data_IF_664721817321
#
_entry.id   IF_664721817321
#
_cell.length_a   1.000
_cell.length_b   1.000
_cell.length_c   1.000
_cell.angle_alpha   90.00
_cell.angle_beta   90.00
_cell.angle_gamma   90.00
#
_symmetry.space_group_name_H-M   'P 1'
#
loop_
_entity.id
_entity.type
_entity.pdbx_description
1 polymer ?
#
# COMPACT_ATOMS: atom_id res chain seq x y z
N UNK A 1 17.93 4.81 -9.67
CA UNK A 1 16.41 5.49 -10.21
C UNK A 1 15.88 6.29 -8.71
N UNK A 2 14.70 7.24 -8.81
CA UNK A 2 13.97 8.25 -7.84
C UNK A 2 13.18 7.97 -7.94
N UNK A 3 12.71 7.52 -6.37
CA UNK A 3 10.93 8.22 -5.80
C UNK A 3 10.78 9.62 -5.45
N UNK A 4 9.55 10.08 -5.31
CA UNK A 4 9.26 11.19 -4.85
C UNK A 4 8.28 11.00 -3.88
N UNK A 5 8.61 11.88 -2.79
CA UNK A 5 7.58 12.80 -1.56
C UNK A 5 6.59 13.59 -1.57
N UNK A 6 5.82 13.94 -1.96
CA UNK A 6 5.01 15.48 -1.69
C UNK A 6 4.67 15.71 -0.59
N UNK A 7 4.85 16.93 -0.35
CA UNK A 7 4.78 17.74 1.69
C UNK A 7 3.95 18.76 1.39
N UNK A 8 3.16 18.88 2.68
CA UNK A 8 2.73 20.55 2.49
C UNK A 8 3.68 21.41 3.17
N UNK A 9 3.56 22.54 2.80
CA UNK A 9 4.57 23.49 3.50
C UNK A 9 3.65 23.53 5.28
N UNK A 10 4.09 22.89 5.69
CA UNK A 10 3.86 22.78 7.29
C UNK A 10 5.04 22.73 8.19
N UNK A 11 4.75 22.62 9.79
CA UNK A 11 5.45 22.47 10.85
C UNK A 11 6.28 21.19 10.90
N UNK A 12 5.45 20.26 10.68
CA UNK A 12 5.53 18.69 10.53
C UNK A 12 6.38 18.35 9.38
N UNK A 13 6.53 18.78 8.43
CA UNK A 13 7.24 18.77 6.77
C UNK A 13 8.27 18.97 7.23
N UNK A 14 8.57 20.28 7.53
CA UNK A 14 9.97 21.10 7.73
C UNK A 14 10.75 20.44 8.91
N UNK A 15 10.18 20.12 9.88
CA UNK A 15 10.50 19.27 11.03
C UNK A 15 11.17 17.81 10.53
N UNK A 16 10.62 17.09 10.30
CA UNK A 16 10.80 16.12 9.36
C UNK A 16 11.76 15.72 8.69
N UNK A 17 12.25 17.15 7.33
CA UNK A 17 13.38 17.51 6.56
C UNK A 17 14.15 17.62 7.48
N UNK A 18 14.59 18.58 8.49
CA UNK A 18 15.32 18.93 9.17
C UNK A 18 16.26 17.69 10.04
N UNK A 19 15.40 16.68 10.04
CA UNK A 19 15.71 15.68 11.09
C UNK A 19 16.07 14.28 10.72
N UNK A 20 16.02 14.63 8.88
CA UNK A 20 15.72 13.38 8.16
C UNK A 20 15.24 12.10 8.37
N UNK A 21 14.31 12.61 8.78
CA UNK A 21 12.96 11.43 9.43
C UNK A 21 11.78 11.54 8.30
N UNK A 22 11.53 10.49 7.89
CA UNK A 22 10.63 9.65 7.06
C UNK A 22 9.67 9.13 8.01
N UNK A 23 7.81 8.91 7.65
CA UNK A 23 7.01 8.90 8.53
C UNK A 23 6.29 7.68 8.27
N UNK A 24 5.95 6.12 8.48
CA UNK A 24 5.10 5.29 8.10
C UNK A 24 3.84 5.32 8.82
N UNK A 25 2.66 5.01 8.06
CA UNK A 25 1.36 5.39 9.04
C UNK A 25 0.67 3.92 8.43
N UNK A 26 -0.39 3.64 9.69
CA UNK A 26 -1.10 2.55 9.49
C UNK A 26 -1.94 2.49 8.03
N UNK A 27 -2.46 1.38 7.55
CA UNK A 27 -3.67 1.89 6.16
C UNK A 27 -4.69 2.29 6.68
N UNK A 28 -4.71 1.91 8.04
CA UNK A 28 -6.17 2.51 8.20
C UNK A 28 -6.48 4.12 8.20
N UNK A 29 -5.12 4.76 8.38
CA UNK A 29 -4.75 6.12 8.37
C UNK A 29 -4.66 6.89 7.09
N UNK A 30 -4.85 5.97 5.73
CA UNK A 30 -4.96 7.02 4.23
C UNK A 30 -6.63 7.11 4.06
N UNK A 31 -6.07 8.77 2.96
CA UNK A 31 -7.39 9.27 2.75
C UNK A 31 -8.20 8.59 1.76
N UNK A 32 -8.02 7.48 1.73
CA UNK A 32 -8.74 6.76 0.52
C UNK A 32 -9.28 5.43 1.47
N UNK A 33 -10.83 5.28 1.94
CA UNK A 33 -10.76 4.13 3.36
C UNK A 33 -10.81 2.53 2.52
N UNK A 34 -10.43 2.73 1.21
CA UNK A 34 -10.55 1.15 0.41
C UNK A 34 -9.04 0.91 0.18
N UNK A 35 -8.65 1.95 0.14
CA UNK A 35 -6.84 1.37 0.17
C UNK A 35 -6.23 0.95 1.18
N UNK A 36 -5.60 0.09 1.06
CA UNK A 36 -4.82 -1.67 2.39
C UNK A 36 -6.21 -1.89 3.06
N UNK A 37 -7.04 -1.91 2.78
CA UNK A 37 -8.37 -2.50 3.34
C UNK A 37 -8.87 -3.96 2.73
N UNK A 38 -9.41 -4.15 3.85
CA UNK A 38 -9.86 -5.80 3.35
C UNK A 38 -11.52 -5.72 2.97
N UNK A 39 -11.77 -5.28 1.71
CA UNK A 39 -13.47 -6.07 1.48
C UNK A 39 -13.04 -7.46 1.33
N UNK A 40 -14.03 -8.42 2.18
CA UNK A 40 -14.16 -9.55 1.33
C UNK A 40 -15.63 -9.83 0.21
N UNK A 41 -15.28 -8.97 -0.91
CA UNK A 41 -16.50 -9.70 -1.99
C UNK A 41 -16.71 -11.23 -2.03
N UNK A 42 -17.81 -11.04 -2.15
CA UNK A 42 -18.91 -12.68 -2.65
C UNK A 42 -18.22 -13.12 -3.59
N UNK A 43 -17.67 -12.77 -4.54
CA UNK A 43 -16.75 -13.04 -6.16
C UNK A 43 -15.60 -13.89 -5.29
N UNK A 44 -15.07 -13.37 -4.33
CA UNK A 44 -13.49 -14.49 -3.40
C UNK A 44 -14.43 -16.01 -3.89
N UNK A 45 -15.30 -16.27 -3.33
CA UNK A 45 -16.22 -17.73 -3.14
C UNK A 45 -16.30 -18.04 -4.73
N UNK A 46 -15.52 -17.81 -5.84
CA UNK A 46 -16.21 -18.52 -7.21
C UNK A 46 -15.54 -19.69 -7.23
N UNK A 47 -16.20 -20.44 -8.12
CA UNK A 47 -16.13 -21.94 -8.23
C UNK A 47 -14.90 -22.59 -8.83
N UNK A 48 -14.08 -21.34 -9.65
CA UNK A 48 -12.71 -21.89 -10.08
C UNK A 48 -11.49 -21.37 -8.87
N UNK A 49 -11.77 -20.40 -7.84
CA UNK A 49 -10.94 -20.06 -6.92
C UNK A 49 -11.40 -21.56 -5.95
N UNK A 50 -12.10 -22.17 -5.37
CA UNK A 50 -12.19 -23.21 -4.77
C UNK A 50 -12.11 -24.42 -5.05
N UNK A 51 -11.94 -24.75 -6.14
CA UNK A 51 -11.34 -25.53 -7.28
C UNK A 51 -9.91 -25.48 -7.23
N UNK A 52 -9.63 -24.75 -7.62
CA UNK A 52 -7.94 -24.22 -7.35
C UNK A 52 -7.59 -24.59 -6.13
N UNK A 53 -8.40 -24.35 -5.14
CA UNK A 53 -7.65 -24.85 -3.58
C UNK A 53 -7.89 -25.62 -3.42
N UNK A 54 -8.51 -27.07 -3.54
CA UNK A 54 -9.04 -28.28 -3.39
C UNK A 54 -7.76 -28.52 -4.35
N UNK A 55 -7.64 -28.28 -5.64
CA UNK A 55 -6.34 -28.78 -6.59
C UNK A 55 -5.11 -28.85 -5.93
N UNK A 56 -4.66 -27.65 -5.43
CA UNK A 56 -3.17 -27.24 -4.69
C UNK A 56 -2.92 -28.09 -3.08
N UNK A 57 -4.20 -27.93 -2.76
CA UNK A 57 -4.56 -29.24 -1.26
C UNK A 57 -4.40 -30.61 -1.49
N UNK A 58 -4.32 -31.03 -3.03
CA UNK A 58 -4.47 -32.76 -2.94
C UNK A 58 -3.71 -33.74 -2.20
N UNK A 59 -2.65 -33.58 -1.27
CA UNK A 59 -2.56 -34.49 -0.41
C UNK A 59 -2.96 -34.39 0.68
N UNK A 60 -4.24 -33.81 1.51
CA UNK A 60 -4.22 -33.72 2.72
C UNK A 60 -6.18 -33.78 2.76
N UNK A 61 -7.10 -34.63 1.87
CA UNK A 61 -8.43 -34.68 2.06
C UNK A 61 -9.20 -36.07 1.55
N UNK A 62 -9.92 -36.38 2.55
CA UNK A 62 -11.15 -37.11 2.18
C UNK A 62 -11.76 -36.37 0.94
N UNK A 63 -12.40 -35.53 1.07
CA UNK A 63 -12.84 -34.74 -0.23
C UNK A 63 -12.61 -35.33 -1.62
N UNK A 64 -11.03 -35.06 -1.27
CA UNK A 64 -10.39 -35.19 -2.71
C UNK A 64 -10.54 -36.89 -3.29
N UNK A 65 -10.67 -37.98 -2.64
CA UNK A 65 -11.01 -39.24 -2.65
C UNK A 65 -12.41 -39.34 -3.39
N UNK A 66 -13.17 -38.95 -2.43
CA UNK A 66 -14.28 -39.03 -2.65
C UNK A 66 -14.95 -37.95 -4.65
N UNK A 67 -14.42 -36.87 -4.76
CA UNK A 67 -13.95 -36.48 -5.69
C UNK A 67 -13.50 -36.70 -6.98
N UNK A 68 -12.44 -37.47 -6.64
CA UNK A 68 -11.64 -38.16 -7.76
C UNK A 68 -12.89 -39.47 -8.96
N UNK A 69 -13.77 -39.29 -8.62
CA UNK A 69 -14.67 -40.07 -9.94
C UNK A 69 -16.33 -39.84 -9.61
N UNK A 70 -16.17 -37.98 -9.46
CA UNK A 70 -17.98 -37.33 -9.97
C UNK A 70 -17.52 -36.05 -9.91
N UNK A 71 -17.54 -35.47 -10.79
CA UNK A 71 -17.27 -33.65 -10.76
C UNK A 71 -18.53 -33.26 -10.35
N UNK A 72 -19.68 -33.64 -10.92
CA UNK A 72 -20.97 -33.07 -10.32
C UNK A 72 -21.08 -32.74 -8.86
N UNK A 73 -20.66 -33.84 -7.95
CA UNK A 73 -20.96 -34.24 -6.65
C UNK A 73 -19.48 -33.09 -6.24
N UNK A 74 -18.50 -32.53 -6.79
CA UNK A 74 -17.99 -31.84 -6.38
C UNK A 74 -18.56 -29.87 -6.67
N UNK A 75 -19.32 -30.09 -7.94
CA UNK A 75 -19.75 -29.21 -8.25
C UNK A 75 -20.55 -28.71 -6.98
N UNK A 76 -21.33 -29.65 -6.67
CA UNK A 76 -22.50 -29.30 -5.99
C UNK A 76 -22.13 -28.91 -4.68
N UNK A 77 -21.04 -29.88 -3.67
CA UNK A 77 -20.53 -29.42 -2.17
C UNK A 77 -19.94 -27.67 -2.47
N UNK A 78 -19.63 -27.82 -3.82
CA UNK A 78 -18.61 -26.56 -3.90
C UNK A 78 -19.51 -25.36 -3.83
N UNK A 79 -20.98 -25.70 -4.55
CA UNK A 79 -21.90 -24.69 -4.83
C UNK A 79 -22.81 -24.39 -3.37
N UNK A 80 -23.16 -25.59 -2.55
CA UNK A 80 -23.45 -25.70 -1.41
C UNK A 80 -22.54 -23.87 -0.43
N UNK A 81 -21.15 -24.87 -0.51
CA UNK A 81 -20.38 -24.10 0.30
C UNK A 81 -20.22 -22.33 0.21
N UNK A 82 -20.31 -21.84 -1.17
CA UNK A 82 -20.42 -21.00 -1.92
C UNK A 82 -21.68 -20.17 -1.31
N UNK A 83 -23.43 -20.82 -1.31
CA UNK A 83 -24.04 -19.83 -0.90
C UNK A 83 -23.80 -20.01 0.95
N UNK A 84 -23.59 -20.93 1.41
CA UNK A 84 -23.64 -20.95 2.95
C UNK A 84 -22.93 -19.51 3.56
N UNK A 85 -21.43 -19.90 3.01
CA UNK A 85 -20.31 -18.60 3.57
C UNK A 85 -20.60 -17.03 2.99
N UNK A 86 -21.40 -16.91 1.44
CA UNK A 86 -22.62 -16.15 1.15
C UNK A 86 -23.62 -15.04 2.25
N UNK A 87 -23.94 -16.12 2.57
CA UNK A 87 -24.93 -15.57 3.98
C UNK A 87 -24.65 -15.14 4.66
N UNK A 88 -23.22 -15.84 5.27
CA UNK A 88 -22.51 -15.00 6.60
C UNK A 88 -22.14 -14.03 6.50
N UNK A 89 -21.52 -13.63 4.61
CA UNK A 89 -20.90 -12.41 4.93
C UNK A 89 -21.52 -11.26 4.10
N UNK A 90 -23.02 -11.23 3.77
CA UNK A 90 -24.37 -11.06 3.56
C UNK A 90 -24.49 -10.40 4.91
N UNK A 91 -24.74 -11.07 5.99
CA UNK A 91 -25.24 -10.90 7.09
C UNK A 91 -24.00 -10.43 8.17
N UNK A 92 -22.85 -9.98 7.80
CA UNK A 92 -21.82 -9.49 8.44
C UNK A 92 -21.07 -10.48 9.52
N UNK A 93 -21.24 -12.04 9.55
CA UNK A 93 -20.59 -12.93 10.05
C UNK A 93 -19.94 -13.89 9.64
N UNK A 94 -18.16 -12.93 9.20
CA UNK A 94 -17.72 -13.48 8.39
C UNK A 94 -16.71 -14.53 9.46
N UNK A 95 -16.92 -14.82 10.86
CA UNK A 95 -16.53 -15.68 11.20
C UNK A 95 -16.91 -16.82 11.40
N UNK A 96 -18.32 -17.10 10.83
CA UNK A 96 -19.12 -18.25 10.77
C UNK A 96 -18.38 -19.09 9.18
N UNK A 97 -17.77 -18.37 8.56
CA UNK A 97 -17.31 -18.56 7.04
C UNK A 97 -15.84 -19.44 7.49
N UNK A 98 -15.34 -20.53 6.26
CA UNK A 98 -14.30 -21.45 6.19
C UNK A 98 -13.13 -20.44 6.13
N UNK A 99 -13.59 -19.17 5.96
CA UNK A 99 -12.51 -18.33 5.13
C UNK A 99 -11.67 -17.22 6.69
N UNK A 100 -12.66 -17.61 7.70
CA UNK A 100 -12.53 -16.94 8.90
C UNK A 100 -10.99 -16.78 9.33
N UNK A 101 -10.15 -18.45 9.16
CA UNK A 101 -8.53 -17.98 10.01
C UNK A 101 -7.67 -17.59 8.82
N UNK A 102 -8.13 -17.33 7.20
CA UNK A 102 -7.38 -17.08 6.02
C UNK A 102 -7.32 -15.27 6.59
N UNK A 103 -8.76 -14.64 6.90
CA UNK A 103 -8.88 -13.42 6.85
C UNK A 103 -8.42 -12.88 8.69
N UNK A 104 -8.39 -13.69 9.26
CA UNK A 104 -8.05 -13.14 11.30
C UNK A 104 -6.35 -13.06 10.76
N UNK A 105 -5.58 -13.93 9.79
CA UNK A 105 -3.77 -14.02 9.28
C UNK A 105 -3.85 -12.45 9.00
N UNK A 106 -4.63 -12.36 7.94
CA UNK A 106 -4.64 -11.32 6.95
C UNK A 106 -4.88 -9.89 7.62
N UNK A 107 -5.44 -10.18 8.55
CA UNK A 107 -5.93 -8.66 9.15
C UNK A 107 -4.92 -8.35 10.54
N UNK A 108 -4.52 -9.73 10.90
CA UNK A 108 -3.37 -9.67 12.33
C UNK A 108 -2.30 -8.63 11.29
N UNK A 109 -1.64 -9.26 10.10
CA UNK A 109 -0.63 -8.96 8.81
C UNK A 109 -0.71 -7.28 8.88
N UNK A 110 -2.02 -7.01 8.20
CA UNK A 110 -2.28 -5.26 7.72
C UNK A 110 -2.32 -4.87 9.36
N UNK A 111 -2.64 -4.99 10.44
CA UNK A 111 -2.43 -4.33 12.19
C UNK A 111 -1.06 -4.23 12.01
N UNK A 112 -0.32 -4.49 11.68
CA UNK A 112 1.25 -4.56 12.09
C UNK A 112 2.03 -3.79 11.06
N UNK A 113 1.47 -3.79 9.87
CA UNK A 113 1.97 -2.82 8.82
C UNK A 113 1.92 -1.70 8.91
N UNK A 114 3.19 -0.67 8.56
CA UNK A 114 2.94 0.70 8.80
C UNK A 114 3.86 0.85 7.21
N UNK A 115 3.42 1.61 6.18
CA UNK A 115 3.28 1.81 5.06
C UNK A 115 3.83 3.83 4.55
N UNK A 116 4.91 3.50 3.86
CA UNK A 116 5.13 5.40 3.32
C UNK A 116 4.94 5.15 1.97
N UNK A 117 3.87 6.03 1.11
CA UNK A 117 3.70 5.90 -0.41
C UNK A 117 4.80 6.96 -0.88
N UNK A 118 5.52 6.95 -2.00
CA UNK A 118 5.89 7.69 -2.76
C UNK A 118 5.61 7.31 -4.38
N UNK A 119 5.71 8.17 -4.84
CA UNK A 119 4.99 8.00 -6.59
C UNK A 119 6.52 8.40 -7.38
N UNK A 120 6.61 7.79 -8.38
CA UNK A 120 7.70 7.93 -9.60
C UNK A 120 7.89 8.92 -10.27
N UNK A 121 6.73 9.84 -10.02
CA UNK A 121 7.03 11.22 -11.29
C UNK A 121 6.95 12.32 -9.94
N UNK A 122 7.06 13.22 -10.52
CA UNK A 122 7.17 14.69 -10.13
C UNK A 122 6.34 15.65 -10.72
N UNK A 123 5.63 15.16 -11.95
CA UNK A 123 5.04 16.05 -12.60
C UNK A 123 3.59 16.03 -12.65
N UNK A 124 3.17 15.43 -12.76
CA UNK A 124 1.59 14.66 -11.80
C UNK A 124 0.82 16.15 -11.12
N UNK A 125 0.07 16.94 -11.79
CA UNK A 125 -0.67 18.24 -11.25
C UNK A 125 -1.65 17.37 -10.09
N UNK A 126 -2.29 16.42 -10.15
CA UNK A 126 -3.10 15.59 -9.07
C UNK A 126 -2.37 15.72 -8.14
N UNK A 127 -1.22 14.68 -8.40
CA UNK A 127 -0.61 15.08 -6.58
C UNK A 127 0.16 15.96 -6.32
N UNK A 128 0.59 17.55 -6.99
CA UNK A 128 0.34 18.35 -6.48
C UNK A 128 -0.87 18.66 -5.71
N UNK A 129 -1.98 18.83 -6.17
CA UNK A 129 -2.84 19.13 -6.11
C UNK A 129 -3.57 18.63 -4.33
N UNK A 130 -3.29 17.69 -4.71
CA UNK A 130 -4.04 16.47 -3.33
C UNK A 130 -3.19 16.71 -2.11
N UNK A 131 -1.31 16.42 -2.72
CA UNK A 131 -0.26 16.12 -1.57
C UNK A 131 0.67 17.03 -0.79
N UNK A 132 0.29 18.53 -1.78
CA UNK A 132 1.07 19.24 -1.55
C UNK A 132 0.43 20.97 -1.28
N UNK A 133 -0.72 20.68 -0.85
CA UNK A 133 -1.69 21.72 -0.55
C UNK A 133 -2.06 22.65 -1.86
N UNK A 134 -2.40 22.19 -2.97
CA UNK A 134 -2.52 23.35 -4.41
C UNK A 134 -1.26 24.12 -4.76
N UNK A 135 -0.39 23.11 -4.74
CA UNK A 135 1.06 23.40 -6.05
C UNK A 135 1.79 24.47 -4.37
N UNK A 136 1.59 24.59 -3.30
CA UNK A 136 1.73 25.58 -2.46
C UNK A 136 3.13 25.09 -1.41
N UNK A 137 3.25 23.58 -1.34
CA UNK A 137 3.92 23.04 -0.62
C UNK A 137 5.84 22.68 -1.25
N UNK A 138 5.41 21.32 -1.40
CA UNK A 138 7.10 21.02 -1.72
C UNK A 138 7.63 19.42 -2.41
N UNK A 139 8.39 18.84 -2.75
CA UNK A 139 8.59 17.22 -2.97
C UNK A 139 9.82 16.78 -3.30
N UNK A 140 10.10 15.87 -2.46
CA UNK A 140 11.23 15.24 -1.84
C UNK A 140 11.67 14.54 -3.08
N UNK A 141 13.03 14.73 -3.42
CA UNK A 141 13.40 13.40 -4.64
C UNK A 141 14.56 12.62 -4.33
N UNK A 142 14.16 11.22 -3.97
CA UNK A 142 14.92 10.42 -3.18
C UNK A 142 15.69 9.48 -4.58
N UNK A 143 17.05 9.16 -3.76
CA UNK A 143 17.45 8.09 -4.69
C UNK A 143 17.19 6.48 -3.82
N UNK A 144 16.58 5.81 -4.71
CA UNK A 144 15.87 4.80 -4.31
C UNK A 144 16.72 3.82 -3.71
N UNK A 145 17.80 3.50 -4.45
CA UNK A 145 18.64 2.70 -3.72
C UNK A 145 19.27 2.74 -2.51
N UNK A 146 19.48 4.54 -2.15
CA UNK A 146 20.32 4.75 -0.90
C UNK A 146 19.26 4.73 -0.01
N UNK A 147 17.84 5.17 0.34
CA UNK A 147 16.78 5.05 0.68
C UNK A 147 16.95 4.20 1.39
N UNK A 148 16.28 2.75 0.30
CA UNK A 148 16.31 1.26 0.67
C UNK A 148 17.15 0.88 1.78
N UNK A 149 18.56 1.21 1.45
CA UNK A 149 19.79 0.63 2.26
C UNK A 149 19.97 1.67 3.80
N UNK A 150 19.27 2.34 3.54
CA UNK A 150 19.06 3.38 4.95
C UNK A 150 18.09 2.86 5.49
N UNK A 151 16.97 2.38 5.17
CA UNK A 151 15.87 1.98 5.73
C UNK A 151 16.23 0.19 6.37
N UNK A 152 15.64 -0.52 7.94
CA UNK A 152 15.25 -1.74 8.06
C UNK A 152 14.04 -1.92 7.39
N UNK A 153 13.70 -2.10 6.48
CA UNK A 153 12.14 -2.26 6.09
C UNK A 153 11.99 -3.91 5.92
N UNK A 154 10.63 -4.23 6.06
CA UNK A 154 10.38 -5.79 5.84
C UNK A 154 9.69 -5.83 4.86
N UNK A 155 9.51 -5.06 3.74
CA UNK A 155 8.74 -5.05 1.98
C UNK A 155 8.79 -3.33 1.61
N UNK A 156 8.83 -3.85 0.14
CA UNK A 156 8.25 -2.81 -0.67
C UNK A 156 7.96 -2.86 -2.19
N UNK A 157 7.56 -2.31 -2.96
CA UNK A 157 7.25 -2.37 -4.38
C UNK A 157 6.37 -1.56 -4.81
N UNK A 158 6.50 -1.39 -6.10
CA UNK A 158 5.52 -1.30 -6.77
C UNK A 158 3.76 -1.26 -6.78
N UNK A 159 3.21 -0.22 -6.68
CA UNK A 159 1.46 -0.99 -6.25
C UNK A 159 1.00 -0.91 -7.83
N UNK A 160 0.18 -2.36 -7.67
CA UNK A 160 -0.69 -2.91 -9.08
C UNK A 160 -1.82 -1.82 -9.12
N UNK A 161 -2.18 -1.54 -9.99
CA UNK A 161 -3.79 -0.43 -9.97
C UNK A 161 -4.64 -1.78 -10.80
N UNK A 162 -5.63 -1.53 -10.02
CA UNK A 162 -6.93 -2.77 -10.51
C UNK A 162 -8.32 -2.54 -10.43
N UNK A 163 -9.15 -2.59 -11.34
CA UNK A 163 -10.95 -2.49 -10.69
C UNK A 163 -11.21 -4.17 -10.49
N UNK A 164 -10.52 -5.00 -10.32
CA UNK A 164 -10.55 -6.38 -9.93
C UNK A 164 -10.80 -6.72 -8.36
N UNK A 165 -11.34 -7.21 -7.13
CA UNK A 165 -11.56 -7.02 -6.28
C UNK A 165 -10.20 -7.80 -5.93
N UNK A 166 -9.51 -7.95 -4.76
CA UNK A 166 -8.61 -8.91 -4.44
C UNK A 166 -8.92 -10.24 -3.83
N UNK A 167 -8.42 -11.22 -4.63
CA UNK A 167 -8.59 -12.68 -3.96
C UNK A 167 -7.80 -12.92 -2.73
N UNK A 168 -8.59 -13.27 -1.65
CA UNK A 168 -7.74 -13.91 -0.62
C UNK A 168 -7.43 -15.19 -1.04
N UNK A 169 -8.15 -16.23 -1.42
CA UNK A 169 -7.33 -17.34 -1.93
C UNK A 169 -6.51 -17.74 -2.58
N UNK A 170 -6.50 -16.60 -4.11
CA UNK A 170 -5.29 -16.64 -4.45
C UNK A 170 -3.97 -16.86 -3.88
N UNK A 171 -3.65 -16.08 -2.62
CA UNK A 171 -3.06 -16.10 -2.20
C UNK A 171 -2.12 -17.23 -1.39
N UNK A 172 -3.18 -18.01 -1.29
CA UNK A 172 -3.31 -19.56 -0.57
C UNK A 172 -2.59 -20.30 -1.75
N UNK A 173 -2.80 -20.11 -3.19
CA UNK A 173 -2.88 -21.12 -4.33
C UNK A 173 -0.95 -20.95 -4.52
N UNK A 174 -0.55 -19.86 -4.67
CA UNK A 174 0.64 -19.63 -5.36
C UNK A 174 1.85 -18.84 -4.78
N UNK A 175 1.63 -19.33 -2.75
CA UNK A 175 2.71 -18.82 -1.88
C UNK A 175 2.92 -17.09 -1.96
N UNK A 176 1.93 -16.45 -2.62
CA UNK A 176 1.72 -15.35 -2.45
C UNK A 176 1.29 -15.06 -0.79
N UNK A 177 1.96 -13.59 -0.05
CA UNK A 177 1.40 -13.02 1.00
C UNK A 177 0.20 -12.65 1.02
N UNK A 178 -1.32 -12.63 0.86
CA UNK A 178 -2.32 -12.18 0.66
C UNK A 178 -2.25 -10.70 1.32
N UNK A 179 -1.46 -10.83 2.55
CA UNK A 179 -1.54 -9.06 3.03
C UNK A 179 -0.81 -8.19 2.03
N UNK A 180 0.22 -8.86 1.67
CA UNK A 180 1.05 -7.68 0.50
C UNK A 180 0.51 -7.57 -0.30
N UNK A 181 -0.49 -8.23 -0.95
CA UNK A 181 -1.05 -8.01 -2.47
C UNK A 181 -2.13 -6.87 -2.12
N UNK A 182 -2.58 -7.20 -1.04
CA UNK A 182 -3.96 -5.71 -0.24
C UNK A 182 -3.04 -4.65 -0.01
N UNK A 183 -1.30 -4.69 0.42
CA UNK A 183 -0.69 -3.89 0.91
C UNK A 183 -0.29 -2.88 -0.73
N UNK A 184 0.16 -3.57 -1.96
CA UNK A 184 0.49 -3.49 -3.13
C UNK A 184 -0.49 -3.38 -4.12
N UNK A 185 -1.78 -3.32 -3.94
CA UNK A 185 -2.68 -3.51 -4.67
C UNK A 185 -3.78 -1.80 -4.63
N UNK A 186 -4.37 -1.42 -5.52
CA UNK A 186 -5.07 0.23 -5.31
C UNK A 186 -6.05 -0.47 -6.31
N UNK A 187 -7.18 0.23 -6.53
CA UNK A 187 -8.18 0.76 -7.67
C UNK A 187 -7.55 1.58 -8.58
N UNK A 188 -8.09 1.49 -9.49
CA UNK A 188 -7.55 1.87 -10.95
C UNK A 188 -7.76 3.39 -11.15
N UNK A 189 -8.69 4.09 -10.66
CA UNK A 189 -8.68 5.44 -10.45
C UNK A 189 -7.99 6.21 -9.56
N UNK A 190 -6.55 5.96 -8.59
CA UNK A 190 -5.83 6.23 -8.51
C UNK A 190 -4.04 5.75 -9.45
N UNK A 191 -4.22 5.36 -10.43
CA UNK A 191 -2.80 4.97 -11.40
C UNK A 191 -2.40 6.37 -11.38
N UNK A 192 -2.74 7.19 -11.68
CA UNK A 192 -1.67 8.67 -12.17
C UNK A 192 -0.97 8.46 -11.47
N UNK A 193 -0.97 8.07 -9.67
CA UNK A 193 -0.32 8.11 -8.66
C UNK A 193 1.10 7.24 -8.87
N UNK A 194 1.63 6.54 -9.17
CA UNK A 194 2.55 5.95 -9.73
C UNK A 194 3.07 5.48 -8.39
N UNK A 195 2.12 4.61 -7.51
CA UNK A 195 3.06 4.50 -6.12
C UNK A 195 4.25 3.60 -5.84
N UNK A 196 5.18 3.72 -5.15
CA UNK A 196 5.93 3.35 -4.68
C UNK A 196 5.98 3.10 -3.17
N UNK A 197 6.14 2.12 -2.38
CA UNK A 197 5.46 1.60 -1.30
C UNK A 197 6.97 0.96 -0.81
N UNK A 198 6.75 1.60 0.70
CA UNK A 198 8.11 0.95 1.37
C UNK A 198 7.18 0.65 2.80
N UNK A 199 6.96 -0.79 3.26
CA UNK A 199 6.81 -1.03 4.78
C UNK A 199 7.81 -2.17 5.88
N UNK A 200 7.32 -0.91 6.77
CA UNK A 200 7.63 -1.53 8.11
C UNK A 200 6.41 -2.08 8.65
N UNK A 201 6.82 -3.27 9.41
CA UNK A 201 6.63 -4.22 10.30
C UNK A 201 7.08 -3.95 11.77
N UNK A 202 5.78 -3.82 12.56
CA UNK A 202 6.09 -4.44 13.81
C UNK A 202 5.80 -5.61 14.24
N UNK A 203 6.39 -6.06 15.43
CA UNK A 203 6.76 -7.49 15.35
C UNK A 203 6.51 -7.35 17.05
N UNK A 204 6.27 -6.30 17.81
CA UNK A 204 5.60 -6.04 19.02
C UNK A 204 4.16 -6.37 18.52
N UNK A 205 3.21 -7.67 19.05
CA UNK A 205 1.63 -7.45 19.27
C UNK A 205 0.70 -6.53 19.58
N UNK A 206 1.30 -6.06 20.33
CA UNK A 206 0.77 -4.52 21.60
C UNK A 206 0.88 -3.31 21.34
N UNK A 207 1.26 -2.95 19.93
CA UNK A 207 1.81 -1.22 19.88
C UNK A 207 0.58 -0.69 19.12
N UNK A 208 0.01 0.03 20.03
CA UNK A 208 -1.13 0.98 19.56
C UNK A 208 -0.93 2.70 18.80
N UNK A 209 0.84 2.50 18.77
CA UNK A 209 1.19 3.81 17.82
C UNK A 209 0.81 3.52 16.39
N UNK A 210 -0.15 4.99 16.12
CA UNK A 210 -0.46 4.83 14.21
C UNK A 210 0.77 5.43 13.28
N UNK A 211 2.10 5.54 13.54
CA UNK A 211 2.86 5.99 13.05
C UNK A 211 4.21 5.26 13.37
N UNK A 212 5.22 5.28 12.51
CA UNK A 212 6.16 4.90 12.52
C UNK A 212 7.07 6.32 12.04
N UNK A 213 8.24 6.30 12.76
CA UNK A 213 9.27 7.37 12.25
C UNK A 213 10.53 6.20 11.95
N UNK A 214 11.17 6.87 10.93
CA UNK A 214 12.23 5.82 10.49
C UNK A 214 13.28 7.50 10.21
N UNK A 215 14.85 7.21 10.19
CA UNK A 215 15.75 8.14 9.79
C UNK A 215 16.50 7.74 8.60
N UNK A 216 16.29 8.56 7.69
CA UNK A 216 17.43 8.26 6.29
C UNK A 216 18.45 9.44 6.59
N UNK A 217 19.86 8.73 5.57
CA UNK A 217 20.71 9.54 5.65
C UNK A 217 20.95 11.06 4.60
N UNK A 218 22.07 11.93 4.89
CA UNK A 218 21.63 12.71 4.05
C UNK A 218 22.23 12.95 2.65
N UNK A 219 22.50 11.80 2.38
CA UNK A 219 22.41 11.11 0.82
C UNK A 219 21.23 10.96 -0.05
N UNK A 220 20.61 10.39 0.73
CA UNK A 220 19.28 9.91 0.28
C UNK A 220 18.14 10.92 -0.77
N UNK A 221 18.53 12.07 -0.01
CA UNK A 221 17.75 13.26 -0.88
C UNK A 221 18.83 13.91 -1.84
N UNK A 222 18.80 13.97 -3.20
CA UNK A 222 19.60 15.04 -4.16
C UNK A 222 18.99 16.43 -4.65
N UNK A 223 17.49 16.44 -4.47
CA UNK A 223 16.69 17.54 -5.08
C UNK A 223 15.43 17.48 -4.26
N UNK A 224 15.08 18.90 -4.14
CA UNK A 224 13.49 18.78 -3.61
C UNK A 224 13.21 20.33 -4.41
N UNK A 225 11.96 20.00 -5.00
CA UNK A 225 10.96 20.57 -5.78
C UNK A 225 10.10 20.90 -5.52
N UNK A 226 10.11 22.92 -5.32
CA UNK A 226 9.30 23.47 -4.77
C UNK A 226 7.85 23.62 -5.80
N UNK A 227 6.88 23.19 -4.95
CA UNK A 227 5.55 23.53 -5.93
C UNK A 227 5.12 24.89 -6.48
N UNK A 228 4.29 25.41 -7.50
CA UNK A 228 4.02 26.50 -9.05
C UNK A 228 4.02 27.66 -7.91
N UNK A 229 2.97 27.52 -6.62
CA UNK A 229 2.58 28.68 -5.80
C UNK A 229 3.22 28.30 -4.66
N UNK A 230 4.38 28.08 -4.64
CA UNK A 230 4.94 28.02 -3.37
C UNK A 230 5.28 29.84 -3.23
N UNK A 231 5.26 30.08 -1.52
CA UNK A 231 5.49 31.34 -1.49
C UNK A 231 7.09 31.59 -1.18
N UNK A 232 7.77 32.85 -1.40
CA UNK A 232 9.25 33.14 -1.33
C UNK A 232 9.57 32.70 0.52
N UNK A 233 8.66 32.43 1.70
CA UNK A 233 8.64 32.16 2.91
C UNK A 233 9.31 30.70 2.42
N UNK A 234 8.31 29.51 1.66
CA UNK A 234 8.48 28.49 1.50
C UNK A 234 10.07 27.94 1.00
N UNK A 235 10.73 28.98 0.40
CA UNK A 235 11.79 28.56 -0.08
C UNK A 235 12.93 29.17 0.75
N UNK A 236 12.46 30.31 1.74
CA UNK A 236 13.52 30.32 2.36
C UNK A 236 14.23 29.39 3.58
N UNK A 237 12.93 28.78 3.92
CA UNK A 237 12.90 27.97 5.13
C UNK A 237 13.53 26.43 4.78
N UNK A 238 13.26 26.20 3.72
CA UNK A 238 13.89 24.98 3.31
C UNK A 238 15.37 25.33 2.66
N UNK A 239 15.78 26.53 1.88
CA UNK A 239 17.15 26.69 1.67
C UNK A 239 17.87 27.01 3.07
N UNK A 240 17.33 27.27 4.66
CA UNK A 240 17.92 27.32 5.10
C UNK A 240 18.06 26.01 6.19
N UNK A 241 17.22 25.09 5.96
CA UNK A 241 17.43 23.50 6.47
C UNK A 241 18.38 22.58 5.62
N UNK A 242 18.81 23.17 4.20
CA UNK A 242 19.47 22.45 3.24
C UNK A 242 20.89 23.07 2.87
N UNK A 243 20.90 24.38 3.38
CA UNK A 243 22.27 24.94 3.60
C UNK A 243 23.65 24.30 3.34
N UNK A 244 24.10 23.39 4.59
CA UNK A 244 25.04 22.87 4.41
C UNK A 244 24.94 21.50 3.63
N UNK A 245 23.94 21.24 3.23
CA UNK A 245 23.63 19.44 2.63
C UNK A 245 23.81 20.14 0.84
N UNK A 246 24.22 19.12 0.33
CA UNK A 246 24.65 18.53 -1.17
C UNK A 246 23.12 18.62 -1.95
N UNK A 247 21.78 19.33 -1.55
CA UNK A 247 20.78 19.36 -2.25
C UNK A 247 20.34 20.44 -3.05
N UNK A 248 20.25 19.92 -4.36
CA UNK A 248 19.26 21.03 -5.72
C UNK A 248 18.05 21.45 -4.79
N UNK A 249 17.71 22.61 -5.24
CA UNK A 249 16.50 23.33 -4.99
C UNK A 249 16.20 24.02 -6.39
N UNK A 250 15.03 23.64 -6.89
CA UNK A 250 14.19 23.20 -7.93
C UNK A 250 12.83 24.21 -7.71
N UNK A 251 11.79 24.77 -8.68
CA UNK A 251 10.93 25.30 -8.43
C UNK A 251 10.41 24.62 -9.80
N UNK A 252 8.66 24.04 -9.55
CA UNK A 252 7.99 24.14 -10.88
C UNK A 252 7.83 25.04 -11.61
N UNK A 253 8.10 25.39 -12.48
CA UNK A 253 7.42 26.48 -13.90
C UNK A 253 6.27 25.45 -14.89
N UNK A 254 5.13 26.88 -15.23
CA UNK A 254 4.37 26.49 -16.01
C UNK A 254 5.04 25.91 -17.48
N UNK A 255 4.97 25.00 -18.20
CA UNK A 255 5.05 24.92 -19.66
C UNK A 255 4.44 26.11 -20.37
N UNK A 256 4.97 26.54 -21.22
CA UNK A 256 4.36 27.17 -22.14
C UNK A 256 3.56 26.62 -23.28
N UNK A 257 3.19 25.15 -23.44
CA UNK A 257 2.37 23.96 -23.96
C UNK A 257 1.17 23.82 -23.07
N UNK A 258 0.16 24.74 -22.82
CA UNK A 258 -1.14 24.58 -21.99
C UNK A 258 -1.11 25.09 -20.63
#
# INVERSE_FOLDING_TARGET
MYIYKYRRFDENSLNALKNNEIWFSRGVKFNDPFDCSLNVPITLMSITSIRKFINVNKNNSLLLELAKNNEDLIDFIVNQQIEKNREYIENNSIERTDLYPVYELVMASLSRAFICCFSQTATNSLLWSHYSNSHTGFCLRFKKDVLLNDLSLFDYGEVKYTNEPINLMEGLYDNSNPARNIIFTKDENWRYEQEFRLVHQDVARNNEDDYRVCKYSDESIDCIILGYNSSPECYQEIRKIINDKKIILKKIERSNYG
#
